data_IF_877558921822
#
_entry.id   IF_877558921822
#
_cell.length_a   1.000
_cell.length_b   1.000
_cell.length_c   1.000
_cell.angle_alpha   90.00
_cell.angle_beta   90.00
_cell.angle_gamma   90.00
#
_symmetry.space_group_name_H-M   'P 1'
#
loop_
_entity.id
_entity.type
_entity.pdbx_description
1 polymer ?
#
# COMPACT_ATOMS: atom_id res chain seq x y z
N UNK A 1 37.18 8.09 10.05
CA UNK A 1 35.78 8.31 10.53
C UNK A 1 34.92 8.20 8.93
N UNK A 2 35.55 8.37 8.01
CA UNK A 2 34.84 7.94 6.80
C UNK A 2 34.59 7.18 6.14
N UNK A 3 35.31 5.52 6.93
CA UNK A 3 34.97 4.50 6.31
C UNK A 3 33.78 3.50 7.52
N UNK A 4 33.26 4.34 8.44
CA UNK A 4 32.68 3.87 9.35
C UNK A 4 31.04 4.40 9.05
N UNK A 5 31.09 5.81 8.07
CA UNK A 5 29.89 5.99 7.58
C UNK A 5 29.53 5.23 6.07
N UNK A 6 30.49 4.98 5.38
CA UNK A 6 30.72 4.68 4.31
C UNK A 6 30.13 3.26 4.25
N UNK A 7 30.31 2.39 5.51
CA UNK A 7 30.45 1.31 6.06
C UNK A 7 28.42 0.79 6.14
N UNK A 8 28.48 2.23 6.90
CA UNK A 8 26.78 2.05 7.66
C UNK A 8 25.82 2.65 6.08
N UNK A 9 26.38 3.24 5.03
CA UNK A 9 25.62 3.65 3.99
C UNK A 9 25.31 2.16 3.49
N UNK A 10 26.51 1.08 2.98
CA UNK A 10 26.32 0.04 2.40
C UNK A 10 25.64 -1.00 2.98
N UNK A 11 25.76 -1.26 4.43
CA UNK A 11 24.60 -1.69 5.13
C UNK A 11 23.38 -1.28 4.81
N UNK A 12 23.12 -0.20 5.20
CA UNK A 12 21.54 0.54 4.90
C UNK A 12 20.84 0.39 3.44
N UNK A 13 21.67 -0.14 2.31
CA UNK A 13 21.35 -0.17 1.14
C UNK A 13 21.28 -1.78 0.86
N UNK A 14 21.53 -2.37 1.76
CA UNK A 14 21.42 -4.23 1.58
C UNK A 14 20.37 -4.53 2.41
N UNK A 15 20.04 -4.08 3.23
CA UNK A 15 18.68 -4.03 4.28
C UNK A 15 17.57 -3.62 2.92
N UNK A 16 17.33 -2.31 2.75
CA UNK A 16 16.72 -1.82 2.22
C UNK A 16 16.42 -2.73 0.83
N UNK A 17 17.61 -3.49 -0.25
CA UNK A 17 17.56 -4.07 -1.18
C UNK A 17 16.93 -5.30 -0.71
N UNK A 18 17.28 -6.26 0.39
CA UNK A 18 16.63 -7.53 0.99
C UNK A 18 14.84 -7.21 1.20
N UNK A 19 14.54 -6.34 1.54
CA UNK A 19 13.35 -5.88 1.87
C UNK A 19 12.40 -5.77 0.67
N UNK A 20 13.13 -5.26 -0.71
CA UNK A 20 12.67 -4.44 -2.03
C UNK A 20 13.24 -5.58 -3.15
N UNK A 21 13.71 -6.36 -3.01
CA UNK A 21 13.99 -7.91 -3.77
C UNK A 21 13.00 -8.93 -3.75
N UNK A 22 12.07 -8.77 -3.20
CA UNK A 22 11.15 -10.34 -3.41
C UNK A 22 10.27 -9.99 -4.62
N UNK A 23 11.08 -10.45 -5.88
CA UNK A 23 10.15 -10.52 -7.02
C UNK A 23 9.17 -10.86 -7.18
N UNK A 24 8.33 -9.64 -8.26
CA UNK A 24 6.79 -10.65 -8.36
C UNK A 24 6.98 -11.66 -8.65
N UNK A 25 6.07 -12.73 -7.89
CA UNK A 25 6.00 -13.68 -8.61
C UNK A 25 4.33 -14.21 -8.64
N UNK A 26 4.21 -12.92 -9.84
CA UNK A 26 2.60 -12.92 -10.39
C UNK A 26 2.65 -12.61 -11.78
N UNK A 27 4.08 -12.41 -12.54
CA UNK A 27 4.49 -12.22 -14.05
C UNK A 27 4.58 -13.88 -13.89
N UNK A 28 3.78 -14.87 -14.32
CA UNK A 28 4.67 -16.10 -15.49
C UNK A 28 4.17 -15.85 -16.88
N UNK A 29 4.94 -15.50 -17.81
CA UNK A 29 5.26 -15.82 -19.08
C UNK A 29 6.63 -15.04 -19.01
N UNK A 30 7.59 -16.13 -20.23
CA UNK A 30 9.07 -15.74 -20.65
C UNK A 30 9.03 -13.95 -20.79
N UNK A 31 9.62 -13.20 -20.46
CA UNK A 31 10.38 -12.39 -21.03
C UNK A 31 11.55 -11.83 -20.28
N UNK A 32 12.45 -11.76 -21.85
CA UNK A 32 13.76 -12.25 -21.73
C UNK A 32 14.08 -10.17 -21.59
N UNK A 33 15.37 -10.11 -20.69
CA UNK A 33 15.77 -8.98 -20.22
C UNK A 33 15.97 -8.20 -21.59
N UNK A 34 15.09 -6.87 -21.66
CA UNK A 34 15.41 -6.01 -22.41
C UNK A 34 15.50 -4.70 -21.70
N UNK A 35 17.04 -4.51 -21.81
CA UNK A 35 17.64 -3.08 -21.11
C UNK A 35 17.10 -1.53 -22.32
N UNK A 36 15.61 -1.63 -21.93
CA UNK A 36 14.97 -0.89 -22.78
C UNK A 36 13.58 -0.23 -21.96
N UNK A 37 14.31 1.34 -21.34
CA UNK A 37 13.02 2.23 -21.31
C UNK A 37 12.01 1.66 -20.72
N UNK A 38 12.43 1.27 -19.13
CA UNK A 38 11.30 1.03 -18.29
C UNK A 38 10.40 1.75 -18.01
N UNK A 39 9.47 1.93 -18.51
CA UNK A 39 8.33 2.79 -17.99
C UNK A 39 8.49 3.13 -16.12
N UNK A 40 9.10 4.06 -15.97
CA UNK A 40 9.56 4.46 -14.46
C UNK A 40 8.18 5.60 -14.25
N UNK A 41 7.85 5.50 -14.88
CA UNK A 41 6.78 6.74 -14.67
C UNK A 41 5.06 5.76 -13.88
N UNK A 42 5.59 4.63 -13.79
CA UNK A 42 4.03 3.72 -13.28
C UNK A 42 4.54 2.41 -12.14
N UNK A 43 3.74 2.47 -11.04
CA UNK A 43 3.87 1.06 -10.33
C UNK A 43 2.83 1.05 -9.64
N UNK A 44 3.16 -0.71 -9.75
CA UNK A 44 2.27 -1.72 -8.50
C UNK A 44 2.96 -2.42 -8.07
N UNK A 45 3.35 -2.51 -6.43
CA UNK A 45 4.06 -3.48 -6.01
C UNK A 45 3.15 -3.98 -4.61
N UNK A 46 3.62 -5.21 -4.93
CA UNK A 46 3.13 -5.69 -3.54
C UNK A 46 3.93 -6.26 -2.59
N UNK A 47 4.12 -6.14 -1.29
CA UNK A 47 5.04 -6.76 -0.16
C UNK A 47 4.42 -7.78 0.74
N UNK A 48 4.69 -8.92 0.77
CA UNK A 48 4.17 -9.79 1.71
C UNK A 48 4.53 -9.46 3.30
N UNK A 49 4.24 -8.77 4.44
CA UNK A 49 4.52 -8.59 5.47
C UNK A 49 4.15 -9.53 6.50
N UNK A 50 3.66 -11.13 6.41
CA UNK A 50 3.37 -11.66 6.77
C UNK A 50 5.09 -12.79 7.23
N UNK A 51 5.30 -12.73 5.80
CA UNK A 51 7.11 -13.31 5.52
C UNK A 51 8.28 -12.43 5.81
N UNK A 52 7.88 -11.39 6.32
CA UNK A 52 8.99 -10.19 7.28
C UNK A 52 9.07 -10.58 8.59
N UNK A 53 10.36 -11.14 8.83
CA UNK A 53 10.33 -11.38 10.08
C UNK A 53 11.44 -10.75 10.70
N UNK A 54 12.04 -9.56 10.70
CA UNK A 54 12.95 -8.57 10.66
C UNK A 54 13.65 -9.04 12.45
N UNK A 55 14.94 -8.63 12.31
CA UNK A 55 15.44 -8.25 14.07
C UNK A 55 15.62 -6.82 14.50
N UNK A 56 15.06 -6.27 15.39
CA UNK A 56 15.43 -5.25 16.05
C UNK A 56 16.91 -3.95 14.77
N UNK A 57 17.70 -4.71 14.78
CA UNK A 57 18.34 -4.04 14.02
C UNK A 57 17.80 -3.35 12.65
N UNK A 58 17.29 -4.59 12.41
CA UNK A 58 16.27 -4.02 10.71
C UNK A 58 15.68 -3.34 11.20
N UNK A 59 14.51 -3.43 11.83
CA UNK A 59 13.54 -2.22 12.17
C UNK A 59 14.40 -1.12 12.38
N UNK A 60 14.95 -1.11 13.49
CA UNK A 60 15.69 0.24 13.55
C UNK A 60 16.34 0.93 12.33
N UNK A 61 17.19 0.05 11.73
CA UNK A 61 17.58 0.32 10.10
C UNK A 61 16.66 1.10 9.41
N UNK A 62 15.15 0.42 9.01
CA UNK A 62 14.19 0.89 8.21
C UNK A 62 13.67 2.09 9.22
N UNK A 63 13.16 1.79 10.26
CA UNK A 63 12.76 3.04 10.35
C UNK A 63 13.74 4.21 10.31
N UNK A 64 15.16 4.36 10.05
CA UNK A 64 16.02 5.17 9.75
C UNK A 64 16.09 5.89 8.34
N UNK A 65 14.63 5.35 7.87
CA UNK A 65 14.00 5.83 6.00
C UNK A 65 12.93 6.17 6.34
N UNK A 66 12.27 6.34 7.71
CA UNK A 66 10.90 7.20 7.18
C UNK A 66 11.38 8.45 8.42
N UNK A 67 9.61 9.37 8.11
CA UNK A 67 9.91 10.70 8.57
C UNK A 67 9.30 10.46 10.47
N UNK A 68 10.73 11.32 11.07
CA UNK A 68 10.10 11.69 12.22
C UNK A 68 8.45 11.35 13.02
N UNK A 69 7.32 12.26 12.42
CA UNK A 69 6.06 12.01 12.38
C UNK A 69 5.56 10.59 11.85
N UNK A 70 5.84 10.00 10.98
CA UNK A 70 5.93 8.38 10.89
C UNK A 70 6.31 7.81 12.12
N UNK A 71 7.05 7.49 12.47
CA UNK A 71 7.92 7.06 13.30
C UNK A 71 6.96 6.80 14.97
N UNK A 72 6.81 8.45 15.26
CA UNK A 72 5.18 8.51 15.88
C UNK A 72 4.12 8.25 15.58
N UNK A 73 3.81 7.94 14.57
CA UNK A 73 2.48 7.25 14.20
C UNK A 73 2.43 5.75 14.93
N UNK A 74 3.99 5.14 14.06
CA UNK A 74 3.33 3.70 13.86
C UNK A 74 3.77 3.19 15.16
N UNK A 75 4.58 4.25 16.18
CA UNK A 75 4.75 3.78 17.56
C UNK A 75 3.18 3.56 18.58
N UNK A 76 1.69 3.97 18.14
CA UNK A 76 0.99 4.43 18.46
C UNK A 76 -0.07 2.77 18.24
N UNK A 77 0.72 2.16 17.55
CA UNK A 77 -0.09 0.56 16.76
C UNK A 77 -0.07 0.20 18.03
N UNK A 78 -1.33 -0.44 18.65
CA UNK A 78 -1.04 -1.88 19.80
C UNK A 78 -0.51 -3.31 18.77
N UNK A 79 -1.19 -3.43 18.04
CA UNK A 79 -0.54 -4.74 17.16
C UNK A 79 0.89 -4.60 16.24
N UNK A 80 1.34 -5.49 16.84
CA UNK A 80 2.95 -5.13 15.84
C UNK A 80 2.61 -5.71 14.11
N UNK A 81 1.69 -6.47 13.95
CA UNK A 81 1.64 -6.68 12.25
C UNK A 81 0.82 -5.35 11.77
N UNK A 82 0.01 -4.25 12.36
CA UNK A 82 0.10 -2.86 12.12
C UNK A 82 0.66 -2.03 11.92
N UNK A 83 2.03 -2.32 12.98
CA UNK A 83 3.11 -1.81 12.96
C UNK A 83 3.68 -1.57 11.75
N UNK A 84 3.96 -2.99 11.44
CA UNK A 84 5.21 -3.78 10.14
C UNK A 84 4.62 -3.63 9.05
N UNK A 85 3.26 -3.13 8.88
CA UNK A 85 2.51 -2.99 7.77
C UNK A 85 2.08 -1.94 6.72
N UNK A 86 1.96 -0.86 8.40
CA UNK A 86 2.25 1.13 7.87
C UNK A 86 3.80 1.01 8.05
N UNK A 87 4.79 0.73 8.54
CA UNK A 87 6.17 0.98 8.07
C UNK A 87 6.66 0.10 6.55
N UNK A 88 6.50 -0.98 6.59
CA UNK A 88 6.33 -1.49 5.08
C UNK A 88 5.49 -0.27 3.53
N UNK A 89 4.91 -0.08 4.33
CA UNK A 89 3.74 1.27 3.25
C UNK A 89 4.95 2.80 3.12
N UNK A 90 5.51 3.06 4.42
CA UNK A 90 5.86 3.88 4.38
C UNK A 90 7.41 3.78 3.42
N UNK A 91 7.91 2.92 3.97
CA UNK A 91 9.38 2.08 2.72
C UNK A 91 8.82 2.32 1.51
N UNK A 92 7.79 1.68 0.91
CA UNK A 92 7.67 1.29 -0.36
C UNK A 92 7.45 3.25 -1.20
N UNK A 93 6.59 3.78 -0.02
CA UNK A 93 6.21 5.21 -0.58
C UNK A 93 7.81 6.05 -0.95
N UNK A 94 8.74 5.65 -0.22
CA UNK A 94 9.87 6.72 0.17
C UNK A 94 10.73 5.93 -1.18
N UNK A 95 10.58 5.03 -1.70
CA UNK A 95 11.29 3.90 -2.75
C UNK A 95 10.96 4.41 -4.10
N UNK A 96 9.10 4.61 -4.19
CA UNK A 96 8.37 5.04 -5.32
C UNK A 96 9.17 6.63 -5.99
N UNK A 97 9.00 7.43 -4.68
CA UNK A 97 9.28 8.40 -5.42
C UNK A 97 11.07 8.52 -5.60
N UNK A 98 12.11 8.31 -4.58
CA UNK A 98 13.20 8.00 -5.34
C UNK A 98 13.57 7.33 -6.72
N UNK A 99 12.40 6.21 -6.98
CA UNK A 99 13.07 6.07 -8.49
C UNK A 99 12.29 6.53 -9.71
N UNK A 100 11.40 7.42 -9.56
CA UNK A 100 10.73 8.46 -10.11
C UNK A 100 11.06 9.34 -10.24
N UNK A 101 11.88 10.13 -9.02
CA UNK A 101 12.34 11.77 -9.30
C UNK A 101 13.12 11.74 -9.12
N UNK A 102 14.08 10.60 -8.81
CA UNK A 102 15.85 10.34 -8.49
C UNK A 102 15.69 11.34 -7.53
N UNK A 103 15.19 11.93 -6.53
CA UNK A 103 15.77 12.70 -5.81
C UNK A 103 15.97 11.56 -4.73
N UNK A 104 17.43 12.11 -3.53
CA UNK A 104 18.05 11.31 -2.55
C UNK A 104 17.26 10.82 -1.43
N UNK A 105 17.20 9.88 -0.81
CA UNK A 105 16.26 9.59 0.24
C UNK A 105 16.00 10.35 1.16
N UNK A 106 17.08 11.42 1.55
CA UNK A 106 16.63 12.49 2.49
C UNK A 106 16.53 13.71 2.61
N UNK A 107 16.34 14.28 1.30
CA UNK A 107 14.83 14.81 0.63
C UNK A 107 13.76 14.84 0.44
N UNK A 108 13.47 13.67 0.58
CA UNK A 108 11.99 13.38 0.28
C UNK A 108 11.14 13.91 1.30
N UNK A 109 10.49 14.36 1.01
CA UNK A 109 9.18 15.19 2.14
C UNK A 109 8.11 14.62 1.63
N UNK A 110 7.20 14.43 2.81
CA UNK A 110 5.71 13.46 2.44
C UNK A 110 4.83 14.81 3.58
N UNK A 111 3.98 15.42 3.12
CA UNK A 111 2.88 15.96 3.68
C UNK A 111 1.72 15.09 3.84
N UNK A 112 0.68 15.35 4.73
CA UNK A 112 -0.93 14.82 4.86
C UNK A 112 -1.53 16.08 4.25
N UNK A 113 -2.84 15.90 3.39
CA UNK A 113 -3.87 16.24 3.10
C UNK A 113 -4.76 16.37 4.90
N UNK A 114 -6.05 17.14 4.55
CA UNK A 114 -6.77 17.24 6.03
C UNK A 114 -7.73 16.01 6.15
N UNK A 115 -7.35 14.94 4.86
CA UNK A 115 -7.99 13.58 5.25
C UNK A 115 -6.98 12.41 5.28
N UNK A 116 -5.88 13.30 5.92
CA UNK A 116 -4.28 12.08 6.04
C UNK A 116 -3.69 11.48 5.08
N UNK A 117 -4.66 11.20 3.92
CA UNK A 117 -3.55 11.04 2.38
C UNK A 117 -2.41 11.78 2.40
N UNK A 118 -1.22 11.13 1.90
CA UNK A 118 0.06 11.38 1.99
C UNK A 118 -0.06 12.09 0.76
N UNK A 119 1.28 13.06 0.75
CA UNK A 119 1.53 13.47 -0.95
C UNK A 119 3.13 13.69 -0.52
N UNK A 120 3.92 13.86 -1.90
CA UNK A 120 4.66 14.21 -1.93
C UNK A 120 4.97 16.08 -1.85
N UNK A 121 5.80 16.78 -1.15
CA UNK A 121 6.39 18.04 -0.80
C UNK A 121 7.69 18.32 -1.69
N UNK A 122 7.36 19.35 -2.52
CA UNK A 122 7.91 19.81 -3.11
C UNK A 122 8.31 19.27 -4.20
N UNK A 123 7.36 19.32 -5.33
CA UNK A 123 7.25 18.28 -6.48
C UNK A 123 7.82 18.78 -7.51
N UNK A 124 8.56 19.67 -7.18
CA UNK A 124 9.30 20.61 -8.76
C UNK A 124 8.67 20.36 -9.97
N UNK A 125 8.47 19.92 -11.36
CA UNK A 125 8.37 19.59 -12.91
C UNK A 125 7.51 18.12 -12.35
N UNK A 126 7.97 17.49 -11.49
CA UNK A 126 7.46 15.82 -11.60
C UNK A 126 5.89 15.93 -10.81
N UNK A 127 5.14 15.92 -11.47
CA UNK A 127 3.95 15.27 -10.57
C UNK A 127 3.97 13.61 -9.69
N UNK A 128 4.06 13.29 -9.24
CA UNK A 128 3.95 12.16 -8.44
C UNK A 128 3.15 11.67 -7.73
N UNK A 129 1.91 10.89 -8.21
CA UNK A 129 1.09 10.00 -7.46
C UNK A 129 1.21 8.75 -6.76
N UNK A 130 0.92 8.52 -5.68
CA UNK A 130 0.87 7.64 -5.62
C UNK A 130 -0.62 7.03 -3.99
N UNK A 131 -1.01 5.94 -3.93
CA UNK A 131 -1.76 5.27 -3.10
C UNK A 131 -1.00 3.85 -2.18
N UNK A 132 -1.41 3.69 -0.91
CA UNK A 132 -1.38 2.72 -0.57
C UNK A 132 -2.26 2.30 -0.02
N UNK A 133 -2.47 0.60 0.01
CA UNK A 133 -3.23 -0.25 0.93
C UNK A 133 -2.83 -1.02 1.80
N UNK A 134 -3.16 -1.71 2.72
CA UNK A 134 -2.69 -2.73 3.46
C UNK A 134 -3.80 -3.65 4.36
N UNK A 135 -3.71 -4.45 4.13
CA UNK A 135 -4.57 -5.68 4.50
C UNK A 135 -4.72 -7.19 4.75
N UNK A 136 -4.45 -8.18 5.91
CA UNK A 136 -3.88 -9.13 6.08
C UNK A 136 -2.57 -9.17 5.85
N UNK A 137 -1.80 -10.10 5.30
CA UNK A 137 -0.72 -10.20 5.04
C UNK A 137 -0.08 -9.67 4.03
N UNK A 138 -0.70 -8.72 3.12
CA UNK A 138 -0.21 -7.67 2.36
C UNK A 138 0.20 -6.29 2.08
N UNK A 139 0.99 -5.68 1.98
CA UNK A 139 1.10 -4.29 1.94
C UNK A 139 1.44 -3.92 0.01
N UNK A 140 0.40 -2.89 -0.62
CA UNK A 140 0.58 -2.88 -1.84
C UNK A 140 0.71 -1.16 -1.99
N UNK A 141 1.33 -1.14 -3.66
CA UNK A 141 1.79 0.58 -3.53
C UNK A 141 0.92 0.84 -5.15
N UNK A 142 0.11 1.69 -5.17
CA UNK A 142 -0.14 2.06 -6.54
C UNK A 142 0.80 3.84 -6.86
N UNK A 143 1.40 3.65 -8.27
CA UNK A 143 2.44 4.67 -8.26
C UNK A 143 2.07 5.10 -9.88
N UNK A 144 1.61 6.60 -9.61
CA UNK A 144 2.07 7.28 -11.54
C UNK A 144 2.43 8.52 -11.38
N UNK A 145 3.29 8.80 -12.20
CA UNK A 145 3.75 10.05 -12.49
C UNK A 145 2.29 10.85 -13.93
N UNK A 146 1.99 11.95 -12.94
CA UNK A 146 0.67 12.62 -13.71
C UNK A 146 -0.40 12.30 -14.03
N UNK A 147 -0.81 11.10 -13.21
CA UNK A 147 -2.33 10.78 -12.94
C UNK A 147 -2.58 10.34 -11.32
N UNK A 148 -4.01 10.45 -11.23
CA UNK A 148 -4.70 10.40 -9.38
C UNK A 148 -4.68 9.12 -9.70
N UNK A 149 -4.26 8.31 -8.82
CA UNK A 149 -4.12 6.91 -8.64
C UNK A 149 -4.86 6.37 -6.86
N UNK A 150 -5.63 5.58 -7.03
CA UNK A 150 -5.72 4.82 -5.68
C UNK A 150 -5.97 3.11 -5.78
N UNK A 151 -5.74 2.78 -4.35
CA UNK A 151 -5.58 1.29 -4.49
C UNK A 151 -6.12 0.76 -3.34
N UNK A 152 -6.52 -0.52 -3.75
CA UNK A 152 -6.98 -1.11 -2.44
C UNK A 152 -7.03 -2.52 -2.17
N UNK A 153 -7.26 -2.86 -0.93
CA UNK A 153 -6.42 -4.49 -0.90
C UNK A 153 -7.85 -4.58 0.39
N UNK A 154 -8.53 -6.04 0.12
CA UNK A 154 -9.48 -6.31 0.62
C UNK A 154 -8.91 -8.18 1.28
N UNK A 155 -8.90 -8.87 2.27
CA UNK A 155 -8.75 -9.77 2.75
C UNK A 155 -10.18 -10.34 2.77
N UNK A 156 -10.16 -11.58 1.97
CA UNK A 156 -11.69 -12.10 1.73
C UNK A 156 -11.71 -13.07 3.11
N UNK A 157 -12.38 -12.93 3.70
CA UNK A 157 -12.78 -13.92 5.42
C UNK A 157 -14.07 -13.37 5.85
N UNK A 158 -14.64 -14.24 6.12
CA UNK A 158 -15.79 -14.65 7.03
C UNK A 158 -16.27 -13.04 7.88
N UNK A 159 -17.16 -12.55 8.37
CA UNK A 159 -17.27 -11.69 9.57
C UNK A 159 -17.27 -12.03 10.48
N UNK A 160 -16.71 -11.22 11.64
CA UNK A 160 -16.67 -11.86 12.97
C UNK A 160 -17.22 -13.04 13.97
N UNK A 161 -18.67 -12.70 13.61
CA UNK A 161 -19.89 -13.67 13.83
C UNK A 161 -20.02 -14.26 13.32
N UNK A 162 -19.09 -14.57 12.04
CA UNK A 162 -19.82 -15.85 10.55
C UNK A 162 -21.35 -15.65 10.61
N UNK A 163 -22.08 -14.57 10.67
CA UNK A 163 -23.00 -14.99 10.05
C UNK A 163 -23.24 -13.92 8.77
N UNK A 164 -23.03 -14.08 7.60
CA UNK A 164 -23.16 -13.30 6.68
C UNK A 164 -24.39 -12.56 6.26
N UNK A 165 -25.68 -13.26 6.40
CA UNK A 165 -26.62 -12.81 6.20
C UNK A 165 -26.59 -11.24 7.44
N UNK A 166 -26.54 -11.11 8.56
CA UNK A 166 -26.29 -9.80 9.43
C UNK A 166 -25.40 -9.12 8.79
N UNK A 167 -24.10 -9.67 8.57
CA UNK A 167 -23.19 -8.99 7.93
C UNK A 167 -23.89 -7.90 6.92
N UNK A 168 -24.25 -8.62 5.80
CA UNK A 168 -24.79 -7.93 4.58
C UNK A 168 -26.06 -6.79 4.83
N UNK A 169 -27.04 -7.30 5.90
CA UNK A 169 -27.93 -6.06 6.41
C UNK A 169 -27.35 -5.05 7.07
N UNK A 170 -26.48 -5.24 7.86
CA UNK A 170 -25.86 -3.95 8.50
C UNK A 170 -24.80 -3.49 6.75
N UNK A 171 -24.33 -3.75 6.31
CA UNK A 171 -23.89 -3.23 5.09
C UNK A 171 -24.65 -2.72 3.94
N UNK A 172 -25.92 -2.70 3.61
CA UNK A 172 -26.75 -2.71 2.97
C UNK A 172 -26.74 -1.43 2.57
N UNK A 173 -26.73 0.00 3.12
CA UNK A 173 -26.48 1.45 2.68
C UNK A 173 -25.07 1.82 2.01
N UNK A 174 -24.25 0.49 1.29
CA UNK A 174 -22.82 1.07 1.08
C UNK A 174 -22.87 0.33 -0.57
N UNK A 175 -24.71 -0.86 -0.93
CA UNK A 175 -24.23 -1.18 -2.25
C UNK A 175 -25.80 -0.36 -2.86
N UNK A 176 -25.65 -0.44 -3.65
CA UNK A 176 -26.81 -0.41 -4.59
C UNK A 176 -27.95 -1.11 -4.93
N UNK A 177 -29.26 -1.44 -4.92
CA UNK A 177 -29.89 -2.48 -5.59
C UNK A 177 -29.57 -3.24 -6.13
N UNK A 178 -28.90 -2.78 -7.65
CA UNK A 178 -27.72 -3.79 -8.60
C UNK A 178 -26.62 -3.95 -7.94
N UNK A 179 -26.08 -3.56 -7.62
CA UNK A 179 -24.89 -4.26 -6.81
C UNK A 179 -25.27 -5.44 -5.73
N UNK A 180 -25.98 -5.34 -5.15
CA UNK A 180 -26.71 -6.54 -4.31
C UNK A 180 -27.45 -7.28 -4.98
N UNK A 181 -28.05 -7.23 -5.68
CA UNK A 181 -28.64 -8.10 -6.75
C UNK A 181 -27.36 -9.01 -7.73
N UNK A 182 -26.24 -8.52 -7.58
CA UNK A 182 -25.30 -8.89 -8.43
C UNK A 182 -24.75 -10.39 -7.77
N UNK A 183 -24.31 -9.32 -6.03
CA UNK A 183 -24.01 -10.10 -4.85
C UNK A 183 -24.71 -11.47 -4.03
N UNK A 184 -25.89 -11.14 -4.83
CA UNK A 184 -26.66 -12.68 -4.56
C UNK A 184 -27.21 -13.72 -5.29
N UNK A 185 -26.27 -12.83 -6.66
CA UNK A 185 -26.46 -13.82 -8.14
C UNK A 185 -25.51 -15.15 -7.93
N UNK A 186 -24.77 -15.43 -6.76
CA UNK A 186 -23.95 -16.42 -6.22
C UNK A 186 -24.80 -17.38 -5.63
N UNK A 187 -24.66 -18.77 -5.78
CA UNK A 187 -25.10 -19.72 -4.75
C UNK A 187 -24.75 -19.81 -3.15
N UNK A 188 -23.62 -20.43 -3.40
CA UNK A 188 -22.61 -20.28 -2.06
C UNK A 188 -22.40 -18.53 -1.41
N UNK A 189 -22.73 -18.50 0.16
CA UNK A 189 -22.56 -17.92 0.72
C UNK A 189 -20.99 -17.11 0.59
N UNK A 190 -20.04 -18.17 0.55
CA UNK A 190 -18.43 -17.91 0.10
C UNK A 190 -18.39 -16.79 -0.70
N UNK A 191 -19.10 -17.57 -1.67
CA UNK A 191 -18.84 -16.58 -3.57
C UNK A 191 -19.41 -15.38 -3.03
N UNK A 192 -21.30 -15.05 -2.64
CA UNK A 192 -21.53 -13.61 -2.39
C UNK A 192 -20.34 -12.91 -1.65
N UNK A 193 -19.74 -13.54 -0.57
CA UNK A 193 -19.27 -12.98 0.48
C UNK A 193 -18.10 -12.25 -0.09
N UNK A 194 -17.02 -13.45 -1.28
CA UNK A 194 -15.92 -12.92 -2.23
C UNK A 194 -16.32 -12.03 -3.20
N UNK A 195 -17.58 -11.55 -3.10
CA UNK A 195 -18.18 -10.41 -4.19
C UNK A 195 -18.24 -9.34 -3.66
N UNK A 196 -19.22 -9.07 -2.56
CA UNK A 196 -18.87 -8.07 -1.73
C UNK A 196 -17.83 -7.71 -1.27
N UNK A 197 -16.63 -8.43 -1.13
CA UNK A 197 -15.23 -7.55 -0.82
C UNK A 197 -14.50 -6.84 -2.23
N UNK A 198 -14.47 -7.83 -2.97
CA UNK A 198 -14.37 -7.70 -4.52
C UNK A 198 -15.13 -6.11 -4.77
N UNK A 199 -16.48 -5.79 -4.49
CA UNK A 199 -17.23 -4.50 -5.26
C UNK A 199 -16.78 -3.61 -4.14
N UNK A 200 -16.39 -3.88 -2.29
CA UNK A 200 -15.88 -2.53 -1.63
C UNK A 200 -14.72 -2.30 -1.77
N UNK A 201 -13.52 -3.33 -2.47
CA UNK A 201 -12.23 -2.90 -3.17
C UNK A 201 -12.43 -2.10 -3.89
N UNK A 202 -13.12 -2.11 -4.99
CA UNK A 202 -13.44 -1.68 -6.15
C UNK A 202 -13.78 0.19 -5.51
N UNK A 203 -14.56 0.59 -4.61
CA UNK A 203 -15.02 1.28 -4.48
C UNK A 203 -14.38 2.03 -3.59
N UNK A 204 -13.74 2.02 -2.53
CA UNK A 204 -12.56 1.77 -1.89
C UNK A 204 -11.48 2.46 -2.53
N UNK A 205 -10.97 1.68 -3.90
CA UNK A 205 -9.98 2.18 -4.54
C UNK A 205 -10.53 3.10 -5.08
N UNK A 206 -11.59 3.67 -5.91
CA UNK A 206 -12.39 4.68 -6.65
C UNK A 206 -11.82 6.26 -5.76
N UNK A 207 -12.46 5.86 -4.46
CA UNK A 207 -12.50 7.17 -2.81
C UNK A 207 -11.30 7.22 -2.95
N UNK A 208 -10.59 6.48 -3.21
CA UNK A 208 -9.01 6.47 -2.56
C UNK A 208 -8.03 7.48 -4.05
N UNK A 209 -8.46 7.40 -5.34
CA UNK A 209 -8.03 8.25 -6.30
C UNK A 209 -8.57 9.33 -6.40
N UNK A 210 -10.49 9.94 -5.84
CA UNK A 210 -10.14 11.16 -6.22
C UNK A 210 -10.54 12.44 -4.56
N UNK A 211 -9.95 11.36 -3.71
CA UNK A 211 -9.44 11.47 -2.48
C UNK A 211 -10.20 12.42 -1.40
N UNK A 212 -11.71 11.89 -1.80
CA UNK A 212 -12.56 12.25 -1.03
C UNK A 212 -13.02 11.54 0.38
N UNK A 213 -11.98 10.09 0.63
CA UNK A 213 -12.01 9.58 2.06
C UNK A 213 -13.77 8.94 1.88
N UNK A 214 -13.97 7.98 3.11
CA UNK A 214 -15.19 7.04 3.07
C UNK A 214 -16.23 7.83 3.20
N UNK A 215 -16.72 9.58 3.21
CA UNK A 215 -17.66 10.58 3.66
C UNK A 215 -18.18 10.38 2.47
N UNK A 216 -18.12 10.25 1.26
CA UNK A 216 -18.97 9.79 -0.20
C UNK A 216 -19.68 8.66 -0.14
N UNK A 217 -21.32 9.20 0.04
CA UNK A 217 -22.22 7.94 -0.40
C UNK A 217 -21.96 7.84 -1.34
N UNK A 218 -21.63 6.42 -2.19
CA UNK A 218 -20.84 5.96 -3.57
C UNK A 218 -22.59 5.32 -4.05
N UNK A 219 -23.76 5.48 -3.96
CA UNK A 219 -25.43 4.84 -3.86
C UNK A 219 -25.57 5.19 -5.52
#
# INVERSE_FOLDING_TARGET
>A
MLSCMVNKQIKRNKILMEILTQRNQYTNSKQSIYLGTMDQANARWAFNASKWTPTFEQIMAASSYIQPEEKQRISKYVFQDDAKSSLIGRLMLRKFVHTTTLLEYQNISFGRDGRGKPYLIGTGDITVNFNVSHQGDYVVLGGSEGKNIGIDLMKIEPPANKNIPEFFRIMRRQFSDHEWKTIYSYFKESEQIACFYRMWCLKESYVKNIGLGITVALN
#
